data_IF_268386905216
#
_entry.id   IF_268386905216
#
_cell.length_a   1.000
_cell.length_b   1.000
_cell.length_c   1.000
_cell.angle_alpha   90.00
_cell.angle_beta   90.00
_cell.angle_gamma   90.00
#
_symmetry.space_group_name_H-M   'P 1'
#
loop_
_entity.id
_entity.type
_entity.pdbx_description
1 polymer ?
#
# COMPACT_ATOMS: atom_id res chain seq x y z
N UNK A 1 -2.83 4.61 -29.44
CA UNK A 1 -3.04 3.02 -28.85
C UNK A 1 -3.66 3.51 -27.35
N UNK A 2 -4.95 2.60 -27.33
CA UNK A 2 -5.54 2.75 -26.07
C UNK A 2 -5.34 1.89 -25.22
N UNK A 3 -4.85 2.73 -24.03
CA UNK A 3 -4.50 1.83 -22.78
C UNK A 3 -5.77 1.80 -22.20
N UNK A 4 -5.69 0.29 -22.33
CA UNK A 4 -7.07 0.04 -21.35
C UNK A 4 -6.60 -0.75 -20.20
N UNK A 5 -7.72 0.20 -19.13
CA UNK A 5 -7.51 0.09 -17.64
C UNK A 5 -8.22 -1.08 -16.99
N UNK A 6 -7.94 -2.07 -16.70
CA UNK A 6 -8.87 -3.07 -16.20
C UNK A 6 -9.53 -2.19 -14.36
N UNK A 7 -10.78 -1.66 -14.89
CA UNK A 7 -11.24 -1.10 -13.59
C UNK A 7 -11.34 -2.22 -12.70
N UNK A 8 -10.90 -2.13 -10.79
CA UNK A 8 -11.20 -2.82 -10.00
C UNK A 8 -12.44 -2.95 -9.38
N UNK A 9 -13.12 -1.44 -9.70
CA UNK A 9 -14.40 -1.19 -9.09
C UNK A 9 -14.92 0.00 -9.96
N UNK A 10 -15.97 0.50 -9.92
CA UNK A 10 -16.61 1.94 -10.29
C UNK A 10 -16.06 2.91 -10.03
N UNK A 11 -15.33 2.66 -8.91
CA UNK A 11 -14.95 4.26 -7.80
C UNK A 11 -13.58 4.40 -8.57
N UNK A 12 -12.74 3.98 -9.39
CA UNK A 12 -11.14 3.98 -9.20
C UNK A 12 -10.64 3.50 -10.72
N UNK A 13 -10.67 4.93 -11.70
CA UNK A 13 -9.97 4.72 -12.93
C UNK A 13 -8.72 5.25 -12.42
N UNK A 14 -7.81 4.37 -12.98
CA UNK A 14 -6.19 4.26 -12.71
C UNK A 14 -5.81 4.65 -14.04
N UNK A 15 -5.23 6.14 -13.78
CA UNK A 15 -4.09 6.62 -14.65
C UNK A 15 -3.20 7.05 -14.59
N UNK A 16 -2.82 7.07 -13.41
CA UNK A 16 -1.43 7.50 -12.65
C UNK A 16 -1.04 6.65 -11.20
N UNK A 17 -1.85 5.23 -11.06
CA UNK A 17 -1.13 4.57 -10.00
C UNK A 17 -1.32 2.76 -10.64
N UNK A 18 -0.20 1.95 -9.42
CA UNK A 18 0.04 0.89 -9.91
C UNK A 18 -1.15 -0.21 -8.51
N UNK A 19 -1.82 -1.09 -8.79
CA UNK A 19 -2.35 -1.91 -8.18
C UNK A 19 -1.55 -2.87 -7.78
N UNK A 20 -1.40 -3.54 -6.82
CA UNK A 20 -0.62 -5.05 -5.87
C UNK A 20 -1.80 -5.65 -5.57
N UNK A 21 -2.18 -6.96 -6.39
CA UNK A 21 -2.70 -7.84 -5.68
C UNK A 21 -2.38 -9.26 -5.80
N UNK A 22 -2.01 -9.99 -4.29
CA UNK A 22 -1.71 -11.11 -4.77
C UNK A 22 -1.55 -11.76 -3.23
N UNK A 23 -1.92 -12.98 -3.47
CA UNK A 23 -1.89 -14.16 -2.98
C UNK A 23 -0.80 -14.48 -2.28
N UNK A 24 -1.08 -14.88 -0.37
CA UNK A 24 0.48 -15.66 -0.03
C UNK A 24 -0.03 -16.29 1.01
N UNK A 25 1.15 -17.96 0.69
CA UNK A 25 0.79 -18.89 2.24
C UNK A 25 1.54 -18.68 3.27
N UNK A 26 2.61 -16.95 3.30
CA UNK A 26 3.68 -17.27 4.14
C UNK A 26 3.41 -15.29 4.42
N UNK A 27 2.67 -15.15 5.98
CA UNK A 27 2.46 -14.19 6.11
C UNK A 27 3.68 -12.88 6.54
N UNK A 28 5.14 -13.86 6.78
CA UNK A 28 5.88 -12.81 7.45
C UNK A 28 6.75 -12.61 5.85
N UNK A 29 7.02 -12.93 4.74
CA UNK A 29 6.97 -12.89 3.36
C UNK A 29 6.11 -12.14 2.60
N UNK A 30 4.61 -12.02 3.44
CA UNK A 30 3.53 -11.02 2.63
C UNK A 30 3.83 -9.43 3.21
N UNK A 31 4.30 -9.51 4.89
CA UNK A 31 4.50 -7.94 5.44
C UNK A 31 5.56 -7.53 4.41
N UNK A 32 6.89 -8.39 4.43
CA UNK A 32 8.18 -8.18 4.07
C UNK A 32 7.98 -7.36 2.37
N UNK A 33 7.36 -7.90 2.00
CA UNK A 33 6.85 -7.37 0.44
C UNK A 33 5.89 -6.39 0.50
N UNK A 34 5.25 -6.62 1.43
CA UNK A 34 4.31 -5.02 1.65
C UNK A 34 5.21 -3.51 1.94
N UNK A 35 5.93 -3.80 2.74
CA UNK A 35 7.45 -2.75 3.52
C UNK A 35 7.88 -2.61 2.45
N UNK A 36 8.64 -3.19 1.36
CA UNK A 36 9.59 -3.12 0.18
C UNK A 36 8.12 -1.93 -0.57
N UNK A 37 7.33 -2.35 -0.89
CA UNK A 37 6.48 -1.85 -1.99
C UNK A 37 6.46 -0.29 -1.50
N UNK A 38 5.83 -0.23 0.14
CA UNK A 38 4.95 0.91 0.32
C UNK A 38 6.41 1.84 0.85
N UNK A 39 7.42 1.37 1.38
CA UNK A 39 8.89 2.06 1.36
C UNK A 39 9.37 2.76 0.22
N UNK A 40 9.65 1.78 -1.18
CA UNK A 40 10.07 2.63 -2.52
C UNK A 40 8.58 3.71 -2.83
N UNK A 41 7.70 3.44 -2.67
CA UNK A 41 6.48 4.53 -3.19
C UNK A 41 6.30 5.44 -2.54
N UNK A 42 6.62 5.46 -0.94
CA UNK A 42 6.70 6.63 0.17
C UNK A 42 8.17 7.45 -0.33
N UNK A 43 9.31 6.65 -0.66
CA UNK A 43 10.79 7.00 -1.41
C UNK A 43 10.45 8.39 -2.57
N UNK A 44 9.88 7.64 -3.42
CA UNK A 44 8.80 8.09 -4.58
C UNK A 44 8.06 9.46 -4.59
N UNK A 45 7.32 9.61 -3.31
CA UNK A 45 6.17 10.05 -2.75
C UNK A 45 5.10 10.15 -3.45
N UNK A 46 5.07 8.58 -3.54
CA UNK A 46 3.55 8.35 -4.12
C UNK A 46 2.54 8.09 -3.35
N UNK A 47 1.40 8.60 -3.13
CA UNK A 47 0.30 8.49 -2.18
C UNK A 47 0.03 6.62 -2.47
N UNK A 48 0.02 6.04 -1.19
CA UNK A 48 -0.61 4.62 -1.19
C UNK A 48 -1.55 4.86 -0.63
N UNK A 49 -2.97 3.63 -1.02
CA UNK A 49 -4.51 3.28 -0.64
C UNK A 49 -3.91 1.77 -0.16
N UNK A 50 -3.79 1.77 1.40
CA UNK A 50 -3.60 -0.04 2.00
C UNK A 50 -4.80 -0.32 2.26
N UNK A 51 -5.42 -1.61 1.56
CA UNK A 51 -6.68 -2.23 1.62
C UNK A 51 -6.41 -3.69 2.72
N UNK A 52 -6.19 -3.81 3.64
CA UNK A 52 -6.40 -4.72 4.32
C UNK A 52 -6.74 -4.93 5.81
N UNK A 53 -6.84 -6.23 6.63
CA UNK A 53 -7.36 -6.01 7.63
C UNK A 53 -6.41 -5.30 8.74
N UNK A 54 -7.09 -4.86 9.76
CA UNK A 54 -6.73 -3.62 10.97
C UNK A 54 -5.32 -3.80 11.76
N UNK A 55 -5.03 -5.52 11.52
CA UNK A 55 -3.73 -6.10 12.39
C UNK A 55 -2.49 -5.99 12.08
N UNK A 56 -2.72 -6.00 10.47
CA UNK A 56 -1.85 -6.25 9.36
C UNK A 56 -1.14 -5.13 9.46
N UNK A 57 -2.31 -3.92 8.94
CA UNK A 57 -1.59 -2.29 8.86
C UNK A 57 -1.22 -1.82 10.23
N UNK A 58 -1.67 -2.52 11.48
CA UNK A 58 -0.97 -1.76 12.59
C UNK A 58 0.77 -2.56 12.37
N UNK A 59 0.94 -3.91 12.38
CA UNK A 59 2.17 -4.48 12.24
C UNK A 59 3.18 -3.73 10.93
N UNK A 60 2.07 -3.24 10.25
CA UNK A 60 3.15 -2.56 9.00
C UNK A 60 3.90 -1.23 9.76
N UNK A 61 2.80 -0.59 10.39
CA UNK A 61 3.01 1.07 10.89
C UNK A 61 4.03 0.67 11.95
N UNK A 62 4.10 -0.39 12.87
CA UNK A 62 5.08 -0.55 13.82
C UNK A 62 6.46 -0.82 13.17
N UNK A 63 6.75 -1.65 11.83
CA UNK A 63 7.36 -1.40 11.02
C UNK A 63 7.93 -0.66 10.73
N UNK A 64 7.67 0.58 9.74
CA UNK A 64 7.04 1.67 9.22
C UNK A 64 8.09 2.74 10.46
N UNK A 65 7.30 3.22 11.48
CA UNK A 65 7.74 3.67 12.69
C UNK A 65 9.14 3.83 13.77
N UNK A 66 9.56 2.49 13.02
CA UNK A 66 11.25 2.37 13.47
C UNK A 66 11.85 3.13 12.49
N UNK A 67 11.24 3.52 11.73
CA UNK A 67 12.65 3.86 10.09
C UNK A 67 12.58 5.88 10.34
N UNK A 68 13.43 5.65 9.33
CA UNK A 68 13.37 7.14 8.86
C UNK A 68 12.22 8.13 8.12
N UNK A 69 11.01 7.17 7.82
CA UNK A 69 10.38 7.56 7.00
C UNK A 69 8.72 8.27 8.55
N UNK A 70 8.83 8.16 9.38
CA UNK A 70 7.90 8.69 10.46
C UNK A 70 6.84 9.67 9.69
N UNK A 71 7.82 11.03 9.30
CA UNK A 71 7.43 12.07 8.66
C UNK A 71 6.74 12.07 7.46
N UNK A 72 6.67 10.78 6.89
CA UNK A 72 6.33 10.94 5.33
C UNK A 72 5.29 9.75 5.61
N UNK A 73 4.34 9.75 6.86
CA UNK A 73 3.35 8.60 6.95
C UNK A 73 2.38 9.05 6.43
N UNK A 74 1.88 10.08 6.03
CA UNK A 74 0.50 10.87 5.72
C UNK A 74 0.27 10.02 4.30
N UNK A 75 1.52 9.55 3.30
CA UNK A 75 1.17 9.29 2.22
C UNK A 75 0.32 8.01 1.94
N UNK A 76 0.74 7.13 3.33
CA UNK A 76 -0.08 5.79 3.47
C UNK A 76 -1.28 6.03 4.09
N UNK A 77 -1.93 5.55 3.28
CA UNK A 77 -4.07 5.77 3.79
C UNK A 77 -4.79 4.53 4.27
N UNK A 78 -5.14 4.71 5.04
CA UNK A 78 -6.26 3.17 5.73
C UNK A 78 -7.53 3.59 5.50
N UNK A 79 -8.52 2.91 4.58
CA UNK A 79 -9.96 3.15 4.54
C UNK A 79 -10.96 2.95 5.72
N UNK A 80 -9.91 1.83 6.65
CA UNK A 80 -10.78 1.15 8.04
C UNK A 80 -10.73 2.17 9.08
N UNK A 81 -10.50 3.56 9.40
CA UNK A 81 -10.40 4.57 10.29
C UNK A 81 -11.39 5.55 9.70
N UNK A 82 -12.65 5.29 9.62
CA UNK A 82 -13.76 6.89 9.46
C UNK A 82 -14.36 7.14 10.91
#
# INVERSE_FOLDING_TARGET
MSRQAITLNSLTSVTDGGHIIYLFEDYDRYIDNALSYITTAIEHNHHILFIEQADVYQTILEKLGSSSLADRLHLLRFPGRF
#
